data_IF_302487565414
#
_entry.id   IF_302487565414
#
_cell.length_a   1.000
_cell.length_b   1.000
_cell.length_c   1.000
_cell.angle_alpha   90.00
_cell.angle_beta   90.00
_cell.angle_gamma   90.00
#
_symmetry.space_group_name_H-M   'P 1'
#
loop_
_entity.id
_entity.type
_entity.pdbx_description
1 polymer ?
#
# COMPACT_ATOMS: atom_id res chain seq x y z
N UNK A 1 1.43 -24.80 -5.20
CA UNK A 1 1.05 -25.13 -6.71
C UNK A 1 1.26 -23.86 -7.57
N UNK A 2 1.86 -23.81 -8.88
CA UNK A 2 2.47 -22.87 -9.69
C UNK A 2 1.04 -22.27 -10.54
N UNK A 3 1.00 -21.26 -10.56
CA UNK A 3 0.28 -20.19 -11.42
C UNK A 3 0.74 -19.56 -12.52
N UNK A 4 0.11 -19.21 -13.90
CA UNK A 4 1.00 -18.41 -14.45
C UNK A 4 1.26 -16.85 -13.96
N UNK A 5 0.20 -16.45 -13.34
CA UNK A 5 0.63 -15.45 -12.89
C UNK A 5 1.88 -15.25 -11.70
N UNK A 6 1.44 -15.57 -10.60
CA UNK A 6 2.27 -16.31 -9.63
C UNK A 6 3.98 -16.42 -10.67
N UNK A 7 3.99 -17.55 -11.01
CA UNK A 7 5.05 -17.96 -11.91
C UNK A 7 5.90 -16.82 -12.92
N UNK A 8 5.24 -16.30 -13.50
CA UNK A 8 5.78 -14.87 -14.26
C UNK A 8 5.59 -13.67 -13.37
N UNK A 9 5.35 -13.54 -12.37
CA UNK A 9 5.96 -12.38 -11.57
C UNK A 9 7.03 -12.89 -10.83
N UNK A 10 7.18 -13.93 -10.54
CA UNK A 10 8.74 -14.57 -9.57
C UNK A 10 9.24 -14.41 -10.56
N UNK A 11 9.09 -15.44 -12.26
CA UNK A 11 10.30 -14.74 -13.12
C UNK A 11 10.81 -13.54 -13.24
N UNK A 12 10.02 -12.65 -13.18
CA UNK A 12 10.47 -11.33 -13.06
C UNK A 12 11.38 -10.46 -11.70
N UNK A 13 11.54 -11.45 -10.39
CA UNK A 13 11.97 -10.74 -9.63
C UNK A 13 13.74 -11.96 -9.40
N UNK A 14 14.32 -10.98 -8.24
CA UNK A 14 15.42 -11.57 -7.48
C UNK A 14 15.39 -11.26 -6.45
N UNK A 15 16.26 -11.53 -5.91
CA UNK A 15 16.48 -11.86 -4.13
C UNK A 15 17.62 -11.15 -4.04
N UNK A 16 17.77 -10.59 -2.63
CA UNK A 16 18.56 -9.77 -1.83
C UNK A 16 18.83 -10.31 -0.44
N UNK A 17 19.61 -10.75 -0.01
CA UNK A 17 20.11 -11.27 1.99
C UNK A 17 19.77 -9.60 2.32
N UNK A 18 19.06 -9.57 3.79
CA UNK A 18 18.51 -8.13 4.52
C UNK A 18 18.74 -9.15 5.90
N UNK A 19 18.94 -8.64 6.95
CA UNK A 19 18.95 -8.50 8.39
C UNK A 19 18.76 -6.75 9.27
N UNK A 20 18.24 -6.58 9.92
CA UNK A 20 17.65 -5.54 10.64
C UNK A 20 18.98 -4.65 11.29
N UNK A 21 19.70 -3.71 11.25
CA UNK A 21 21.30 -3.47 11.56
C UNK A 21 21.48 -3.87 12.96
N UNK A 22 20.22 -3.14 13.96
CA UNK A 22 20.36 -3.15 15.61
C UNK A 22 19.80 -4.28 16.39
N UNK A 23 19.69 -5.57 15.83
CA UNK A 23 18.73 -6.73 16.35
C UNK A 23 19.96 -8.02 15.93
N UNK A 24 19.68 -9.06 17.24
CA UNK A 24 20.37 -10.46 16.74
C UNK A 24 19.64 -11.01 16.05
N UNK A 25 19.17 -10.61 14.81
CA UNK A 25 18.01 -11.31 14.08
C UNK A 25 18.51 -12.02 12.86
N UNK A 26 17.88 -13.40 12.60
CA UNK A 26 18.80 -14.07 11.62
C UNK A 26 18.49 -12.98 10.18
N UNK A 27 19.42 -12.91 9.26
CA UNK A 27 18.89 -12.60 7.95
C UNK A 27 18.12 -13.41 7.24
N UNK A 28 17.57 -12.67 6.23
CA UNK A 28 16.45 -13.25 5.46
C UNK A 28 16.37 -12.96 3.90
N UNK A 29 16.15 -13.84 2.83
CA UNK A 29 16.60 -13.31 1.34
C UNK A 29 14.61 -12.63 1.39
N UNK A 30 14.75 -11.02 0.42
CA UNK A 30 14.22 -10.75 0.23
C UNK A 30 13.43 -10.65 -1.39
N UNK A 31 12.96 -11.02 -1.48
CA UNK A 31 12.27 -10.93 -2.92
C UNK A 31 11.68 -9.79 -3.56
N UNK A 32 12.65 -9.13 -4.49
CA UNK A 32 11.93 -8.03 -5.30
C UNK A 32 12.05 -8.10 -6.58
N UNK A 33 11.02 -6.86 -7.41
CA UNK A 33 11.01 -6.61 -8.94
C UNK A 33 11.70 -5.67 -8.98
N UNK A 34 12.28 -5.10 -9.90
CA UNK A 34 12.51 -4.30 -10.68
C UNK A 34 12.21 -4.01 -12.31
N UNK A 35 11.46 -3.30 -13.06
CA UNK A 35 11.02 -3.01 -14.36
C UNK A 35 11.09 -1.56 -14.65
N UNK A 36 11.07 -1.16 -15.96
CA UNK A 36 11.36 0.20 -16.73
C UNK A 36 12.82 0.31 -16.66
N UNK A 37 12.93 1.59 -16.96
CA UNK A 37 14.85 2.20 -17.44
C UNK A 37 15.11 2.11 -16.24
N UNK A 38 16.61 1.91 -15.76
CA UNK A 38 17.03 2.18 -14.54
C UNK A 38 17.24 3.80 -13.95
N UNK A 39 17.57 4.45 -15.15
CA UNK A 39 17.66 6.11 -15.27
C UNK A 39 16.43 6.70 -14.99
N UNK A 40 15.09 5.94 -14.71
CA UNK A 40 13.96 6.53 -14.60
C UNK A 40 13.83 6.94 -12.84
N UNK A 41 12.51 7.97 -12.89
CA UNK A 41 12.42 8.08 -11.92
C UNK A 41 12.34 6.98 -10.58
N UNK A 42 12.11 7.06 -9.37
CA UNK A 42 12.10 5.45 -8.79
C UNK A 42 10.73 5.53 -8.27
N UNK A 43 9.69 4.47 -8.22
CA UNK A 43 8.41 4.45 -8.00
C UNK A 43 8.20 3.17 -7.00
N UNK A 44 8.55 3.46 -5.91
CA UNK A 44 8.66 1.83 -4.94
C UNK A 44 6.88 1.89 -4.37
N UNK A 45 6.74 0.55 -4.85
CA UNK A 45 5.00 -0.05 -4.54
C UNK A 45 5.32 -0.93 -3.26
N UNK A 46 4.59 -0.42 -2.70
CA UNK A 46 4.63 -1.19 -1.24
C UNK A 46 3.25 -2.16 -0.40
N UNK A 47 3.36 -3.35 -0.80
CA UNK A 47 2.26 -4.25 -0.57
C UNK A 47 1.57 -4.50 0.87
N UNK A 48 0.16 -4.80 0.80
CA UNK A 48 -0.31 -4.61 2.22
C UNK A 48 -0.14 -6.33 3.04
N UNK A 49 -1.07 -6.65 4.27
CA UNK A 49 -1.57 -8.22 4.37
C UNK A 49 -2.73 -8.66 3.90
N UNK A 50 -2.80 -9.50 3.60
CA UNK A 50 -1.38 -10.82 3.62
C UNK A 50 -0.87 -10.97 2.33
N UNK A 51 -1.13 -10.01 1.43
CA UNK A 51 -0.34 -10.42 0.19
C UNK A 51 0.66 -10.12 0.03
N UNK A 52 1.30 -9.70 -0.91
CA UNK A 52 3.01 -9.37 -1.86
C UNK A 52 2.85 -8.53 -2.86
N UNK A 53 3.96 -8.14 -3.44
CA UNK A 53 4.14 -7.51 -4.62
C UNK A 53 3.73 -7.21 -5.81
N UNK A 54 2.84 -8.95 -5.67
CA UNK A 54 1.81 -9.61 -6.80
C UNK A 54 0.41 -8.53 -7.27
N UNK A 55 0.26 -7.51 -6.03
CA UNK A 55 -0.42 -7.15 -5.96
C UNK A 55 -0.66 -5.75 -6.95
N UNK A 56 0.86 -5.69 -7.68
CA UNK A 56 1.32 -4.62 -8.29
C UNK A 56 1.33 -5.30 -9.71
N UNK A 57 1.23 -6.68 -9.86
CA UNK A 57 1.38 -7.45 -11.51
C UNK A 57 0.57 -6.09 -12.29
N UNK A 58 -0.71 -5.99 -12.25
CA UNK A 58 -1.30 -5.42 -13.38
C UNK A 58 -1.25 -3.85 -13.78
N UNK A 59 -0.53 -3.11 -12.71
CA UNK A 59 -0.07 -1.45 -12.76
C UNK A 59 1.29 -1.44 -12.97
N UNK A 60 2.13 -2.20 -12.91
CA UNK A 60 3.65 -2.42 -12.73
C UNK A 60 4.08 -2.08 -14.18
N UNK A 61 3.73 -3.16 -14.76
CA UNK A 61 4.08 -2.41 -16.61
C UNK A 61 3.68 -1.41 -16.79
N UNK A 62 2.61 -0.73 -17.15
CA UNK A 62 2.15 0.47 -17.25
C UNK A 62 2.99 1.48 -17.25
N UNK A 63 3.32 1.28 -15.67
CA UNK A 63 4.18 2.57 -15.03
C UNK A 63 5.58 2.37 -15.31
N UNK A 64 6.24 1.23 -15.37
CA UNK A 64 7.53 1.43 -16.00
C UNK A 64 7.42 1.83 -17.31
N UNK A 65 6.48 2.30 -17.99
CA UNK A 65 6.88 3.35 -19.49
C UNK A 65 7.52 4.48 -19.00
N UNK A 66 7.55 5.18 -17.88
CA UNK A 66 7.73 6.17 -17.09
C UNK A 66 8.28 6.43 -16.20
N UNK A 67 8.31 5.31 -15.35
CA UNK A 67 9.23 5.37 -13.61
C UNK A 67 9.84 3.61 -14.04
N UNK A 68 11.11 3.80 -13.22
CA UNK A 68 11.90 2.61 -12.13
C UNK A 68 10.71 1.83 -11.65
N UNK A 69 9.85 0.95 -11.80
CA UNK A 69 9.44 0.47 -10.46
C UNK A 69 10.12 -0.24 -10.12
N UNK A 70 9.86 0.03 -8.87
CA UNK A 70 10.56 -1.33 -7.74
C UNK A 70 9.01 -1.76 -7.06
N UNK A 71 9.41 -2.86 -6.59
CA UNK A 71 8.18 -3.44 -5.36
C UNK A 71 8.92 -4.96 -5.24
N UNK A 72 8.63 -4.73 -3.77
CA UNK A 72 9.93 -5.64 -2.87
C UNK A 72 8.02 -6.55 -1.89
N UNK A 73 8.94 -7.84 -1.84
CA UNK A 73 7.86 -8.79 -0.56
C UNK A 73 8.87 -8.52 0.57
N UNK A 74 7.37 -7.82 1.70
CA UNK A 74 8.58 -8.04 3.36
C UNK A 74 8.44 -9.63 3.69
N UNK A 75 9.50 -9.55 4.68
CA UNK A 75 9.97 -10.94 5.69
C UNK A 75 8.00 -11.61 5.83
N UNK A 76 8.03 -12.72 5.15
CA UNK A 76 6.88 -13.34 6.19
C UNK A 76 5.91 -13.27 4.85
N UNK A 77 6.44 -12.69 3.58
CA UNK A 77 5.04 -12.37 2.68
C UNK A 77 5.67 -12.95 1.35
N UNK A 78 4.83 -13.03 0.50
CA UNK A 78 4.96 -13.60 -0.90
C UNK A 78 6.20 -14.61 -1.51
N UNK A 79 6.89 -14.21 -1.66
CA UNK A 79 8.58 -15.07 -2.45
C UNK A 79 9.60 -14.65 -1.64
N UNK A 80 9.35 -13.60 -0.34
CA UNK A 80 10.21 -13.48 0.18
C UNK A 80 10.54 -14.80 1.75
N UNK A 81 11.81 -14.79 2.37
CA UNK A 81 11.54 -15.97 3.56
C UNK A 81 10.52 -15.55 4.60
N UNK A 82 9.93 -16.50 5.61
CA UNK A 82 9.13 -16.68 6.32
C UNK A 82 9.64 -17.40 7.41
N UNK A 83 10.42 -17.11 8.08
CA UNK A 83 10.86 -17.52 9.17
C UNK A 83 9.98 -17.71 10.73
N UNK A 84 9.18 -18.61 10.70
CA UNK A 84 8.62 -18.70 12.32
C UNK A 84 9.13 -17.83 13.60
N UNK A 85 8.70 -17.09 14.24
CA UNK A 85 9.19 -15.93 15.36
C UNK A 85 10.17 -15.46 15.19
N UNK A 86 10.07 -14.45 13.74
CA UNK A 86 11.49 -13.87 13.23
C UNK A 86 11.22 -12.20 13.75
N UNK A 87 9.80 -11.62 14.56
CA UNK A 87 9.59 -10.82 15.15
C UNK A 87 8.96 -9.72 13.79
N UNK A 88 8.30 -10.05 13.32
CA UNK A 88 7.23 -9.35 11.93
C UNK A 88 6.75 -7.93 12.90
N UNK A 89 7.31 -6.61 12.26
CA UNK A 89 6.97 -5.54 12.92
C UNK A 89 6.71 -4.49 11.51
N UNK A 90 6.39 -3.49 11.81
CA UNK A 90 6.15 -2.05 10.67
C UNK A 90 7.27 -1.45 11.00
N UNK A 91 7.88 -1.43 12.37
CA UNK A 91 9.95 -0.43 12.32
C UNK A 91 10.83 -1.52 11.83
N UNK A 92 10.68 -2.88 11.70
CA UNK A 92 11.71 -3.90 10.71
C UNK A 92 11.34 -3.62 9.19
N UNK A 93 10.07 -3.67 9.04
CA UNK A 93 9.45 -3.26 7.66
C UNK A 93 10.21 -1.76 7.28
N UNK A 94 10.07 -0.90 7.84
CA UNK A 94 10.58 0.44 7.46
C UNK A 94 11.86 0.69 7.35
N UNK A 95 13.16 -0.21 7.96
CA UNK A 95 14.13 -0.26 8.00
C UNK A 95 14.43 -0.66 6.47
N UNK A 96 13.88 -2.11 6.42
CA UNK A 96 14.29 -2.43 4.96
C UNK A 96 13.88 -1.61 4.04
N UNK A 97 12.96 -1.07 3.84
CA UNK A 97 12.57 -0.09 2.99
C UNK A 97 13.74 1.17 2.98
N UNK A 98 14.33 1.89 3.93
CA UNK A 98 15.44 2.31 4.05
C UNK A 98 16.57 1.97 3.10
N UNK A 99 16.61 0.80 3.33
CA UNK A 99 17.90 -0.12 3.01
C UNK A 99 17.78 -0.59 2.04
N UNK A 100 16.38 -0.70 1.26
CA UNK A 100 16.07 -1.25 0.17
C UNK A 100 16.39 0.13 -1.07
N UNK A 101 16.43 1.12 -0.75
CA UNK A 101 16.01 2.59 -1.09
C UNK A 101 17.08 3.15 -1.47
N UNK A 102 18.12 2.96 -0.51
CA UNK A 102 19.62 3.24 -0.73
C UNK A 102 20.67 2.38 -0.96
N UNK A 103 20.64 1.10 -0.53
CA UNK A 103 21.99 -0.03 -0.87
C UNK A 103 21.69 -0.61 -1.74
N UNK A 104 19.97 -1.64 -2.22
CA UNK A 104 19.30 -2.20 -3.28
C UNK A 104 19.76 -1.27 -4.67
N UNK A 105 18.58 -0.47 -4.48
CA UNK A 105 18.01 0.63 -5.65
C UNK A 105 19.23 1.65 -5.90
N UNK A 106 19.78 2.37 -5.09
CA UNK A 106 20.96 3.32 -4.91
C UNK A 106 20.40 4.43 -5.16
N UNK A 107 19.10 4.84 -4.72
CA UNK A 107 18.23 6.23 -5.18
C UNK A 107 18.27 7.14 -4.27
N UNK A 108 18.54 8.27 -4.75
CA UNK A 108 18.79 9.71 -4.00
C UNK A 108 17.28 10.05 -3.68
N UNK A 109 16.69 10.11 -4.33
CA UNK A 109 15.10 10.27 -4.53
C UNK A 109 13.99 9.18 -5.23
N UNK A 110 12.82 9.57 -4.21
CA UNK A 110 11.86 8.36 -4.83
C UNK A 110 10.34 9.10 -4.74
N UNK A 111 9.54 8.16 -5.48
CA UNK A 111 8.06 8.45 -5.19
C UNK A 111 7.67 6.88 -4.23
N UNK A 112 6.55 7.06 -3.48
CA UNK A 112 6.29 5.73 -2.80
C UNK A 112 5.00 5.81 -2.70
N UNK A 113 4.47 4.53 -3.29
CA UNK A 113 3.36 4.29 -3.79
C UNK A 113 2.36 3.33 -2.59
N UNK A 114 1.97 3.19 -1.62
CA UNK A 114 1.59 1.74 -0.83
C UNK A 114 -0.06 1.58 -0.57
N UNK A 115 -0.05 0.57 -0.27
CA UNK A 115 -1.36 -0.18 -0.04
C UNK A 115 -1.90 -0.53 1.42
N UNK A 116 -2.79 -0.69 1.88
CA UNK A 116 -3.45 -1.90 3.37
C UNK A 116 -1.81 -1.01 3.97
N UNK A 117 -1.49 -2.65 4.51
CA UNK A 117 -0.54 -2.73 5.49
C UNK A 117 0.82 -1.58 5.17
N UNK A 118 1.13 -1.55 3.98
CA UNK A 118 2.00 -0.59 3.54
C UNK A 118 2.21 0.05 3.43
N UNK A 119 0.73 1.24 3.76
CA UNK A 119 0.12 2.58 4.24
C UNK A 119 1.54 2.99 5.39
N UNK A 120 0.93 2.02 6.45
CA UNK A 120 1.67 1.88 7.94
C UNK A 120 3.33 2.22 7.51
N UNK A 121 4.00 1.40 6.90
CA UNK A 121 5.00 1.19 6.81
C UNK A 121 5.41 2.49 5.99
N UNK A 122 4.77 3.05 5.00
CA UNK A 122 4.87 4.29 4.28
C UNK A 122 5.21 5.73 5.21
N UNK A 123 4.15 5.33 6.04
CA UNK A 123 3.67 6.90 7.34
C UNK A 123 4.99 6.20 8.09
N UNK A 124 5.24 5.45 8.94
CA UNK A 124 6.84 5.80 9.42
C UNK A 124 8.00 5.84 8.35
N UNK A 125 8.16 5.41 6.88
CA UNK A 125 9.04 6.08 6.59
C UNK A 125 8.98 7.37 5.90
N UNK A 126 7.70 7.94 5.76
CA UNK A 126 7.54 9.55 5.96
C UNK A 126 7.82 10.39 7.51
N UNK A 127 7.50 9.92 8.52
CA UNK A 127 7.83 10.44 9.50
C UNK A 127 9.66 10.34 9.63
N UNK A 128 10.70 9.46 9.63
CA UNK A 128 11.60 9.08 9.15
C UNK A 128 12.18 10.17 8.17
N UNK A 129 11.40 10.64 7.44
CA UNK A 129 12.16 11.84 6.06
C UNK A 129 11.74 12.83 6.78
N UNK A 130 10.85 13.68 7.21
CA UNK A 130 10.28 14.48 7.88
C UNK A 130 11.45 15.32 9.40
N UNK A 131 11.77 14.14 9.69
CA UNK A 131 12.67 13.92 10.81
C UNK A 131 14.40 14.08 10.45
N UNK A 132 14.63 13.88 9.11
CA UNK A 132 16.12 13.96 8.31
C UNK A 132 16.81 13.14 8.86
N UNK A 133 16.19 11.73 8.80
CA UNK A 133 16.76 10.60 9.49
C UNK A 133 16.68 9.59 8.00
N UNK A 134 16.25 9.67 6.64
CA UNK A 134 16.52 8.98 5.14
C UNK A 134 17.49 9.23 4.71
N UNK A 135 17.98 8.30 3.92
CA UNK A 135 19.22 8.45 3.08
C UNK A 135 18.66 9.30 1.85
N UNK A 136 16.93 8.68 1.68
CA UNK A 136 16.56 8.37 0.54
C UNK A 136 15.47 10.00 0.74
N UNK A 137 15.67 10.66 -0.33
CA UNK A 137 14.40 11.83 -0.42
C UNK A 137 13.18 11.16 -0.78
N UNK A 138 12.36 11.53 0.17
CA UNK A 138 11.14 11.20 -0.28
C UNK A 138 9.97 12.98 -1.15
N UNK A 139 10.07 12.32 -2.64
CA UNK A 139 9.22 13.14 -3.24
C UNK A 139 7.75 13.29 -3.48
N UNK A 140 7.15 11.88 -2.90
CA UNK A 140 5.80 12.19 -2.98
C UNK A 140 5.63 10.96 -2.30
N UNK A 141 4.15 10.82 -1.91
CA UNK A 141 3.66 9.90 -0.79
C UNK A 141 2.18 9.37 -1.38
N UNK A 142 2.33 8.38 -1.97
CA UNK A 142 0.97 8.14 -2.24
C UNK A 142 0.49 6.79 -1.41
N UNK A 143 -1.00 6.83 -0.56
CA UNK A 143 -1.52 6.63 0.21
C UNK A 143 -2.76 5.92 0.03
N UNK A 144 -3.19 4.38 -0.25
CA UNK A 144 -4.23 3.36 -0.75
C UNK A 144 -5.02 2.76 -0.38
N UNK A 145 -6.26 2.75 0.06
CA UNK A 145 -7.16 1.53 1.10
C UNK A 145 -6.32 1.39 2.25
N UNK A 146 -5.47 2.09 3.29
CA UNK A 146 -4.76 1.51 4.32
C UNK A 146 -5.62 1.37 5.53
N UNK A 147 -6.01 0.39 7.03
CA UNK A 147 -6.11 0.82 7.46
C UNK A 147 -5.44 2.00 8.35
N UNK A 148 -5.27 2.77 7.93
CA UNK A 148 -4.36 4.13 8.51
C UNK A 148 -4.93 5.12 9.60
N UNK A 149 -6.13 4.80 10.04
CA UNK A 149 -7.04 5.09 11.09
C UNK A 149 -8.06 4.15 11.96
N UNK A 150 -7.24 3.30 12.70
CA UNK A 150 -8.41 1.60 13.20
C UNK A 150 -9.72 2.17 14.06
N UNK A 151 -9.83 3.34 14.13
CA UNK A 151 -11.77 3.76 14.96
C UNK A 151 -12.11 4.11 14.07
N UNK A 152 -12.06 4.22 12.57
CA UNK A 152 -12.99 4.33 11.22
C UNK A 152 -12.91 3.27 10.79
N UNK A 153 -11.96 2.29 10.45
CA UNK A 153 -11.49 0.63 9.76
C UNK A 153 -12.57 -0.03 10.22
N UNK A 154 -12.70 -1.16 9.30
CA UNK A 154 -13.70 -2.74 9.34
C UNK A 154 -12.74 -3.39 9.70
N UNK A 155 -12.10 -3.94 10.97
CA UNK A 155 -11.53 -5.50 10.79
C UNK A 155 -12.96 -6.26 10.53
N UNK A 156 -12.71 -7.22 9.70
CA UNK A 156 -13.40 -8.19 9.24
C UNK A 156 -13.14 -8.94 10.49
N UNK A 157 -14.06 -10.04 10.22
CA UNK A 157 -14.04 -11.19 10.84
C UNK A 157 -12.94 -12.64 10.97
N UNK A 158 -12.33 -12.57 10.21
CA UNK A 158 -11.75 -13.15 9.12
C UNK A 158 -10.26 -12.54 9.83
N UNK A 159 -9.74 -11.08 10.17
CA UNK A 159 -8.53 -10.11 10.54
C UNK A 159 -8.76 -10.62 12.21
N UNK A 160 -10.15 -10.50 12.66
CA UNK A 160 -10.30 -11.14 14.44
C UNK A 160 -9.66 -12.10 14.58
N UNK A 161 -10.17 -12.54 13.99
CA UNK A 161 -9.67 -14.17 14.01
C UNK A 161 -8.17 -15.16 13.83
N UNK A 162 -7.61 -14.47 13.17
CA UNK A 162 -6.01 -14.50 13.11
C UNK A 162 -5.46 -13.60 14.18
N UNK A 163 -5.86 -12.31 14.47
CA UNK A 163 -4.92 -11.38 15.40
C UNK A 163 -5.37 -11.82 17.31
N UNK A 164 -6.17 -12.85 17.07
CA UNK A 164 -6.62 -13.51 18.73
C UNK A 164 -5.60 -14.95 18.35
N UNK A 165 -4.69 -14.78 19.40
CA UNK A 165 -3.77 -16.13 19.52
C UNK A 165 -4.69 -17.38 19.57
N UNK A 166 -5.69 -17.33 20.83
CA UNK A 166 -6.80 -18.03 20.86
C UNK A 166 -6.96 -19.20 19.82
N UNK A 167 -7.91 -17.92 18.99
CA UNK A 167 -9.01 -18.47 17.48
C UNK A 167 -7.53 -18.90 16.89
N UNK A 168 -6.89 -18.25 16.58
CA UNK A 168 -5.88 -18.52 15.50
C UNK A 168 -5.21 -20.06 15.89
N UNK A 169 -4.74 -19.99 17.02
CA UNK A 169 -4.37 -21.64 17.19
C UNK A 169 -5.27 -23.21 16.96
N UNK A 170 -6.63 -22.76 17.28
CA UNK A 170 -7.57 -23.53 16.76
C UNK A 170 -7.97 -23.46 15.42
N UNK A 171 -7.92 -22.53 14.78
CA UNK A 171 -7.92 -22.34 12.61
C UNK A 171 -6.60 -22.86 11.99
N UNK A 172 -5.74 -22.35 12.73
CA UNK A 172 -4.30 -22.55 11.96
C UNK A 172 -4.27 -24.15 11.66
N UNK A 173 -4.56 -25.21 12.06
CA UNK A 173 -4.48 -26.32 11.53
C UNK A 173 -5.83 -26.45 10.25
N UNK A 174 -6.85 -26.06 10.01
CA UNK A 174 -7.55 -26.05 9.07
C UNK A 174 -7.13 -25.06 7.91
N UNK A 175 -7.09 -24.03 8.24
CA UNK A 175 -7.17 -22.81 7.26
C UNK A 175 -5.67 -23.20 6.00
N UNK A 176 -6.17 -23.36 4.52
CA UNK A 176 -5.33 -23.64 3.96
C UNK A 176 -5.34 -22.27 2.34
N UNK A 177 -3.76 -22.58 1.85
CA UNK A 177 -3.60 -21.70 0.56
C UNK A 177 -5.14 -21.32 -0.06
N UNK A 178 -5.78 -21.92 -0.42
CA UNK A 178 -6.85 -21.70 -1.39
C UNK A 178 -8.33 -20.99 -0.25
N UNK A 179 -9.01 -21.82 0.98
CA UNK A 179 -9.71 -21.24 1.75
C UNK A 179 -9.32 -19.44 1.93
N UNK A 180 -8.04 -19.00 2.14
CA UNK A 180 -7.60 -17.80 2.71
C UNK A 180 -7.90 -17.16 1.15
N UNK A 181 -7.31 -17.58 -0.23
CA UNK A 181 -7.69 -16.94 -1.31
C UNK A 181 -8.76 -16.54 -1.58
N UNK A 182 -9.68 -18.20 -1.39
CA UNK A 182 -11.27 -17.53 -1.84
C UNK A 182 -12.25 -16.72 -0.86
N UNK A 183 -12.18 -16.98 0.49
CA UNK A 183 -12.20 -15.51 1.42
C UNK A 183 -11.76 -14.18 0.99
N UNK A 184 -10.85 -14.09 0.60
CA UNK A 184 -10.17 -12.52 0.13
C UNK A 184 -10.96 -12.77 -1.12
N UNK A 185 -10.75 -13.16 -2.16
CA UNK A 185 -11.46 -13.31 -3.84
C UNK A 185 -12.89 -12.21 -3.42
N UNK A 186 -13.96 -13.34 -2.51
CA UNK A 186 -15.16 -12.85 -2.01
C UNK A 186 -15.74 -11.42 -1.74
N UNK A 187 -14.59 -11.25 -0.46
CA UNK A 187 -14.92 -9.92 0.26
C UNK A 187 -14.06 -9.10 -0.46
N UNK A 188 -13.09 -8.98 -0.81
CA UNK A 188 -12.09 -7.78 -0.60
C UNK A 188 -11.80 -7.42 -2.36
N UNK A 189 -12.61 -7.98 -3.28
CA UNK A 189 -12.68 -7.34 -4.54
C UNK A 189 -13.55 -6.98 -5.64
N UNK A 190 -13.76 -6.53 -6.28
CA UNK A 190 -15.40 -5.92 -7.07
C UNK A 190 -15.09 -6.05 -8.99
N UNK A 191 -15.98 -7.12 -9.60
CA UNK A 191 -16.84 -7.70 -8.89
C UNK A 191 -15.95 -9.38 -7.72
N UNK A 192 -16.82 -10.05 -6.82
CA UNK A 192 -16.05 -10.69 -5.93
C UNK A 192 -14.99 -11.87 -7.21
N UNK A 193 -14.53 -12.12 -6.86
CA UNK A 193 -13.30 -13.22 -7.43
C UNK A 193 -13.45 -14.70 -6.72
N UNK A 194 -13.32 -15.79 -7.72
CA UNK A 194 -13.45 -17.39 -7.07
C UNK A 194 -12.14 -17.96 -7.62
N UNK A 195 -12.41 -19.50 -7.41
CA UNK A 195 -11.07 -20.33 -7.65
C UNK A 195 -11.47 -20.45 -9.42
N UNK A 196 -10.51 -20.57 -9.89
CA UNK A 196 -9.92 -20.24 -11.23
C UNK A 196 -10.14 -18.45 -11.92
N UNK A 197 -9.84 -18.00 -11.05
CA UNK A 197 -10.00 -16.22 -11.32
C UNK A 197 -8.17 -16.50 -11.10
N UNK A 198 -7.81 -16.10 -12.12
CA UNK A 198 -5.94 -16.00 -11.96
C UNK A 198 -5.41 -14.91 -10.34
N UNK A 199 -6.55 -13.92 -10.58
CA UNK A 199 -6.01 -13.67 -9.29
C UNK A 199 -5.98 -14.16 -7.96
N UNK A 200 -7.01 -15.20 -7.81
CA UNK A 200 -7.32 -16.03 -6.29
C UNK A 200 -5.87 -17.04 -6.78
N UNK A 201 -6.18 -17.81 -7.79
CA UNK A 201 -4.42 -18.49 -8.16
C UNK A 201 -3.42 -18.05 -7.65
N UNK A 202 -3.43 -16.91 -7.98
CA UNK A 202 -1.93 -16.01 -7.70
C UNK A 202 -2.09 -15.95 -6.20
N UNK A 203 -2.80 -15.23 -5.25
CA UNK A 203 -2.67 -15.62 -4.04
C UNK A 203 -2.79 -16.97 -3.11
N UNK A 204 -3.61 -17.82 -4.13
CA UNK A 204 -3.07 -19.62 -3.04
C UNK A 204 -2.16 -19.59 -3.49
N UNK A 205 -1.12 -19.66 -4.31
CA UNK A 205 0.27 -20.01 -5.21
C UNK A 205 1.52 -19.08 -4.09
N UNK A 206 1.32 -17.60 -3.76
CA UNK A 206 1.90 -17.35 -2.48
C UNK A 206 1.70 -17.93 -1.12
N UNK A 207 0.19 -17.88 -0.92
CA UNK A 207 -0.24 -18.27 0.58
C UNK A 207 0.84 -19.89 0.80
N UNK A 208 0.63 -20.36 -0.39
CA UNK A 208 1.35 -22.16 -0.36
C UNK A 208 2.87 -21.84 -0.09
N UNK A 209 3.70 -20.68 -0.86
CA UNK A 209 5.16 -20.38 -1.20
C UNK A 209 5.96 -20.24 0.38
N UNK A 210 7.00 -21.51 0.60
CA UNK A 210 7.06 -21.17 2.03
C UNK A 210 6.12 -21.38 3.58
N UNK A 211 5.25 -22.03 3.53
CA UNK A 211 4.40 -22.12 4.38
C UNK A 211 3.85 -20.98 4.90
N UNK A 212 3.52 -19.95 3.91
CA UNK A 212 3.07 -17.98 4.41
C UNK A 212 1.86 -18.42 4.81
N UNK A 213 1.23 -19.50 5.48
CA UNK A 213 -0.01 -19.29 6.29
C UNK A 213 0.64 -19.27 7.75
N UNK A 214 1.59 -19.88 7.61
CA UNK A 214 2.02 -20.43 9.36
C UNK A 214 2.37 -18.66 10.14
N UNK A 215 2.52 -18.00 9.28
CA UNK A 215 3.30 -17.23 10.05
C UNK A 215 2.05 -15.13 9.39
N UNK A 216 0.84 -16.01 9.54
CA UNK A 216 -0.35 -14.79 9.18
C UNK A 216 -0.02 -13.92 10.43
N UNK A 217 -0.58 -15.24 11.71
CA UNK A 217 -0.89 -13.97 13.03
C UNK A 217 0.29 -13.79 13.01
N UNK A 218 1.36 -14.21 13.42
CA UNK A 218 2.86 -12.87 13.39
C UNK A 218 2.70 -11.59 13.11
N UNK A 219 2.30 -11.91 11.16
CA UNK A 219 1.86 -10.61 10.43
C UNK A 219 1.04 -9.32 10.95
N UNK A 220 0.12 -10.29 11.44
CA UNK A 220 -0.69 -9.21 11.53
C UNK A 220 -0.82 -8.54 13.04
N UNK A 221 0.01 -8.74 14.04
CA UNK A 221 -0.25 -7.99 14.55
C UNK A 221 0.43 -6.43 14.76
N UNK A 222 0.98 -6.47 13.51
CA UNK A 222 0.94 -4.44 13.19
C UNK A 222 -0.16 -3.81 13.38
N UNK A 223 -1.03 -4.32 13.51
CA UNK A 223 -2.30 -3.60 14.01
C UNK A 223 -2.48 -3.20 15.25
N UNK A 224 -1.89 -4.19 16.31
CA UNK A 224 -1.41 -3.44 17.60
C UNK A 224 -0.69 -2.74 17.57
N UNK A 225 0.39 -3.21 16.90
CA UNK A 225 1.68 -1.76 16.66
C UNK A 225 1.02 -0.18 16.33
N UNK A 226 0.46 -0.35 15.46
CA UNK A 226 0.11 0.67 14.83
C UNK A 226 -0.83 1.77 15.76
N UNK A 227 -2.07 0.80 16.45
CA UNK A 227 -2.75 1.19 17.05
C UNK A 227 -2.37 2.41 18.31
N UNK A 228 -1.03 2.31 18.65
CA UNK A 228 -0.38 2.82 19.70
C UNK A 228 0.19 4.32 19.28
N UNK A 229 0.90 4.26 17.69
CA UNK A 229 1.72 5.27 17.67
C UNK A 229 0.62 5.98 16.33
N UNK A 230 -0.43 5.77 15.60
CA UNK A 230 -1.18 5.63 14.46
C UNK A 230 -1.07 7.44 14.52
N UNK A 231 -1.79 7.85 15.23
CA UNK A 231 -2.05 9.70 15.47
C UNK A 231 -0.46 10.30 15.44
N UNK A 232 0.49 9.64 15.58
CA UNK A 232 1.81 10.11 15.52
C UNK A 232 2.16 10.24 14.59
N UNK A 233 2.08 9.32 13.82
CA UNK A 233 2.32 9.07 11.93
C UNK A 233 1.66 10.24 11.12
N UNK A 234 0.46 10.13 11.63
CA UNK A 234 -0.49 10.69 10.42
C UNK A 234 -0.34 12.54 11.32
N UNK A 235 -0.17 13.07 11.97
CA UNK A 235 0.65 14.14 12.17
C UNK A 235 1.60 14.21 11.70
N UNK A 236 2.73 13.21 11.97
CA UNK A 236 4.06 13.88 11.11
C UNK A 236 3.57 14.45 9.45
N UNK A 237 2.47 13.91 8.89
CA UNK A 237 2.70 14.33 7.50
C UNK A 237 2.19 15.56 7.35
N UNK A 238 1.60 15.89 8.12
CA UNK A 238 0.93 18.15 8.27
C UNK A 238 2.57 18.52 8.08
N UNK A 239 3.72 17.80 8.74
CA UNK A 239 4.97 18.64 8.62
C UNK A 239 5.74 18.66 7.57
N UNK A 240 5.26 17.55 6.29
CA UNK A 240 5.87 16.82 5.43
C UNK A 240 6.31 18.39 4.57
N UNK A 241 7.17 18.44 3.52
CA UNK A 241 7.67 19.10 2.79
C UNK A 241 7.15 18.55 1.43
N UNK A 242 6.58 17.25 1.20
CA UNK A 242 6.61 16.14 -0.06
C UNK A 242 5.20 16.45 -0.19
N UNK A 243 4.55 16.15 -1.19
CA UNK A 243 2.86 16.20 -1.33
C UNK A 243 2.45 14.74 -1.37
N UNK A 244 1.45 14.44 -0.56
CA UNK A 244 0.60 13.13 -0.04
C UNK A 244 -0.51 13.66 -1.21
N UNK A 245 -0.67 12.14 -1.91
CA UNK A 245 -2.13 11.69 -2.38
C UNK A 245 -2.41 10.78 -1.76
N UNK A 246 -4.10 10.71 -1.57
CA UNK A 246 -5.01 10.17 -1.21
C UNK A 246 -5.73 9.12 -2.03
N UNK A 247 -5.85 7.78 -2.43
CA UNK A 247 -6.45 7.01 -3.49
C UNK A 247 -7.15 5.97 -2.98
N UNK A 248 -8.35 6.27 -3.06
CA UNK A 248 -9.07 5.23 -2.34
C UNK A 248 -10.45 4.17 -3.56
N UNK A 249 -10.56 3.23 -3.05
CA UNK A 249 -11.44 2.44 -3.45
C UNK A 249 -12.76 2.86 -3.12
N UNK A 250 -14.29 3.28 -4.11
CA UNK A 250 -15.50 3.24 -2.96
C UNK A 250 -15.98 2.38 -2.53
N UNK A 251 -15.57 1.25 -2.48
CA UNK A 251 -16.45 0.09 -2.28
C UNK A 251 -15.47 -0.83 -1.22
N UNK A 252 -14.62 -0.33 -0.83
CA UNK A 252 -13.10 -1.06 0.18
C UNK A 252 -14.46 -1.20 1.90
N UNK A 253 -14.79 -2.77 1.71
CA UNK A 253 -15.09 -2.90 2.63
C UNK A 253 -14.07 -3.35 4.27
N UNK A 254 -13.55 -2.69 4.05
CA UNK A 254 -11.80 -3.15 4.97
C UNK A 254 -11.54 -1.99 5.69
N UNK A 255 -10.83 -1.13 4.92
CA UNK A 255 -10.93 0.44 4.88
C UNK A 255 -11.78 1.37 4.57
N UNK A 256 -12.85 1.58 5.03
CA UNK A 256 -14.11 1.90 3.93
C UNK A 256 -13.40 3.82 4.09
N UNK A 257 -14.36 4.62 2.73
CA UNK A 257 -13.89 6.10 2.23
C UNK A 257 -13.93 6.92 3.56
N UNK A 258 -14.59 6.84 4.48
CA UNK A 258 -14.27 7.62 6.08
C UNK A 258 -13.15 7.99 6.41
N UNK A 259 -12.21 6.91 6.15
CA UNK A 259 -10.73 6.19 6.37
C UNK A 259 -9.70 7.50 5.93
N UNK A 260 -10.09 7.55 4.56
CA UNK A 260 -9.50 8.80 3.75
C UNK A 260 -10.15 9.82 3.92
N UNK A 261 -11.42 10.25 4.30
CA UNK A 261 -11.90 11.67 4.50
C UNK A 261 -11.15 12.18 5.39
N UNK A 262 -11.40 11.20 6.89
CA UNK A 262 -10.60 11.44 8.25
C UNK A 262 -9.19 12.33 7.25
N UNK A 263 -8.41 11.04 7.09
CA UNK A 263 -7.02 11.72 6.79
C UNK A 263 -7.08 12.60 6.02
N UNK A 264 -7.93 13.27 5.09
CA UNK A 264 -7.80 14.66 4.68
C UNK A 264 -8.48 15.63 4.79
N UNK A 265 -9.43 15.73 5.58
CA UNK A 265 -9.58 16.54 6.51
C UNK A 265 -8.80 17.29 7.40
N UNK A 266 -8.07 15.91 8.64
CA UNK A 266 -7.97 15.83 9.38
C UNK A 266 -6.44 17.03 9.07
N UNK A 267 -5.44 16.25 8.15
CA UNK A 267 -3.92 16.34 7.99
C UNK A 267 -3.75 16.93 6.78
N UNK A 268 -4.24 16.38 5.45
CA UNK A 268 -3.81 17.16 4.44
C UNK A 268 -4.76 18.55 3.61
N UNK A 269 -6.21 18.38 3.93
CA UNK A 269 -6.70 20.11 3.20
C UNK A 269 -5.72 20.81 3.43
N UNK A 270 -5.60 21.60 4.49
CA UNK A 270 -5.18 22.39 4.44
C UNK A 270 -3.46 22.52 4.38
N UNK A 271 -3.00 21.75 3.84
CA UNK A 271 -1.03 21.24 4.05
C UNK A 271 -0.89 21.89 2.47
N UNK A 272 0.27 22.89 2.34
CA UNK A 272 0.81 23.31 1.41
C UNK A 272 1.51 22.20 0.52
N UNK A 273 1.86 22.29 -0.26
CA UNK A 273 2.37 21.57 -1.16
C UNK A 273 2.08 20.43 -2.40
N UNK A 274 0.25 20.48 -2.72
CA UNK A 274 -0.37 19.59 -3.92
C UNK A 274 -0.71 18.78 -3.79
N UNK A 275 -1.25 18.57 -2.15
CA UNK A 275 -1.83 17.67 -2.06
C UNK A 275 -3.21 17.28 -2.82
N UNK A 276 -3.26 15.50 -2.65
CA UNK A 276 -4.83 15.35 -3.64
C UNK A 276 -5.71 14.25 -3.23
N UNK A 277 -7.24 14.14 -3.56
CA UNK A 277 -7.74 12.91 -1.98
C UNK A 277 -8.58 12.40 -4.31
N UNK A 278 -8.36 11.25 -4.17
CA UNK A 278 -9.11 10.57 -5.15
C UNK A 278 -10.06 9.13 -4.78
N UNK A 279 -11.17 9.24 -5.15
CA UNK A 279 -12.37 8.14 -4.89
C UNK A 279 -12.01 7.31 -6.29
N UNK A 280 -11.65 5.90 -6.57
CA UNK A 280 -11.87 5.54 -7.84
C UNK A 280 -13.45 4.61 -7.87
N UNK A 281 -14.50 4.64 -8.45
CA UNK A 281 -15.86 4.21 -8.16
C UNK A 281 -15.23 2.84 -8.98
N UNK A 282 -16.45 1.85 -8.18
CA UNK A 282 -16.49 0.56 -9.10
C UNK A 282 -15.09 -0.55 -8.19
N UNK A 283 -14.30 0.22 -7.14
CA UNK A 283 -12.91 -0.64 -6.85
C UNK A 283 -12.94 -0.73 -5.47
N UNK A 284 -12.80 -1.81 -5.01
CA UNK A 284 -13.01 -2.41 -3.27
C UNK A 284 -11.52 -2.31 -2.71
N UNK A 285 -11.61 -3.24 -1.60
CA UNK A 285 -9.87 -3.09 -1.18
C UNK A 285 -8.67 -3.13 -2.12
N UNK A 286 -8.45 -3.56 -3.14
CA UNK A 286 -7.20 -3.56 -3.88
C UNK A 286 -8.10 -3.07 -5.23
N UNK A 287 -7.98 -1.89 -5.28
CA UNK A 287 -8.22 -0.92 -6.40
C UNK A 287 -6.98 -1.27 -7.55
N UNK A 288 -6.20 -1.30 -7.31
CA UNK A 288 -5.18 -1.84 -8.07
C UNK A 288 -5.01 -2.46 -8.83
N UNK A 289 -5.76 -4.22 -8.51
CA UNK A 289 -6.32 -4.94 -9.22
C UNK A 289 -7.89 -4.63 -9.50
N UNK A 290 -8.88 -4.18 -9.46
CA UNK A 290 -9.97 -4.22 -9.46
C UNK A 290 -9.86 -2.88 -10.85
N UNK A 291 -9.28 -2.34 -10.27
CA UNK A 291 -9.55 -0.99 -11.77
C UNK A 291 -7.85 -0.51 -12.38
N UNK A 292 -7.23 -1.49 -12.61
CA UNK A 292 -5.65 -1.63 -12.66
C UNK A 292 -5.37 -0.10 -14.03
N UNK A 293 -6.58 0.24 -15.18
CA UNK A 293 -5.75 1.50 -15.31
C UNK A 293 -6.37 2.72 -15.13
N UNK A 294 -7.48 2.67 -14.13
CA UNK A 294 -8.08 4.13 -13.82
C UNK A 294 -6.76 4.28 -12.70
N UNK A 295 -6.20 3.16 -11.49
CA UNK A 295 -5.69 3.62 -10.91
C UNK A 295 -4.05 4.22 -11.68
N UNK A 296 -3.69 3.80 -12.53
CA UNK A 296 -2.33 4.13 -13.01
C UNK A 296 -2.58 5.67 -14.17
N UNK A 297 -3.77 5.96 -14.15
CA UNK A 297 -4.24 6.95 -15.18
C UNK A 297 -4.49 8.24 -13.70
N UNK A 298 -4.89 7.71 -12.58
CA UNK A 298 -5.24 8.66 -11.35
C UNK A 298 -3.42 9.01 -10.87
N UNK A 299 -3.36 7.69 -11.05
CA UNK A 299 -1.22 7.89 -9.86
C UNK A 299 -0.45 9.09 -10.98
N UNK A 300 -0.52 8.64 -12.42
CA UNK A 300 0.22 9.67 -13.24
C UNK A 300 -0.12 11.29 -13.10
N UNK A 301 -1.31 11.27 -13.22
CA UNK A 301 -2.52 12.85 -12.62
C UNK A 301 -1.96 13.33 -11.37
N UNK A 302 -1.57 12.59 -10.33
CA UNK A 302 -1.46 12.66 -8.92
C UNK A 302 0.10 13.20 -9.10
N UNK A 303 0.89 12.63 -9.38
CA UNK A 303 2.59 12.87 -9.85
C UNK A 303 2.51 13.88 -10.87
N UNK A 304 1.92 14.50 -11.68
CA UNK A 304 2.01 15.74 -12.20
C UNK A 304 2.19 16.64 -11.31
N UNK A 305 3.03 18.03 -11.93
CA UNK A 305 3.11 19.51 -10.78
C UNK A 305 1.88 19.73 -11.22
N UNK A 306 1.43 20.39 -9.37
CA UNK A 306 0.06 21.67 -9.73
C UNK A 306 -0.21 22.36 -10.62
N UNK A 307 -1.48 21.93 -11.45
CA UNK A 307 -1.96 22.97 -12.20
C UNK A 307 -1.66 22.69 -13.96
N UNK A 308 -1.13 21.16 -14.35
CA UNK A 308 -0.86 20.41 -15.58
C UNK A 308 -2.00 20.26 -16.26
N UNK A 309 -2.84 19.62 -15.53
CA UNK A 309 -4.52 19.07 -16.17
C UNK A 309 -5.78 19.93 -14.82
N UNK A 310 -6.39 20.00 -15.95
CA UNK A 310 -8.03 20.56 -15.08
C UNK A 310 -8.57 19.13 -14.73
N UNK A 311 -9.61 18.71 -13.50
CA UNK A 311 -9.65 17.80 -13.04
C UNK A 311 -11.13 17.14 -13.95
N UNK A 312 -11.57 18.21 -14.81
CA UNK A 312 -12.57 17.37 -15.73
C UNK A 312 -11.91 16.95 -17.12
N UNK A 313 -10.79 16.96 -17.52
CA UNK A 313 -9.82 16.36 -18.57
C UNK A 313 -9.58 14.80 -18.15
N UNK A 314 -9.28 14.59 -16.43
CA UNK A 314 -9.43 12.95 -15.93
C UNK A 314 -10.72 12.61 -16.35
N UNK A 315 -11.92 13.41 -15.82
CA UNK A 315 -13.02 12.65 -15.86
C UNK A 315 -13.75 12.08 -17.08
N UNK A 316 -13.41 12.73 -17.73
CA UNK A 316 -13.83 12.52 -19.06
C UNK A 316 -13.01 11.68 -19.60
N UNK A 317 -11.96 11.21 -19.56
CA UNK A 317 -10.65 10.01 -20.16
C UNK A 317 -11.39 8.50 -19.57
N UNK A 318 -11.58 8.79 -17.93
CA UNK A 318 -11.97 7.80 -17.32
C UNK A 318 -13.89 7.59 -17.06
N UNK A 319 -14.22 8.66 -17.46
CA UNK A 319 -15.96 8.12 -17.37
C UNK A 319 -16.59 8.87 -16.41
N UNK A 320 -16.22 9.31 -15.54
CA UNK A 320 -16.26 9.44 -14.31
C UNK A 320 -15.51 10.64 -13.15
N UNK A 321 -15.92 11.57 -12.61
CA UNK A 321 -15.51 12.34 -11.58
C UNK A 321 -14.64 11.82 -10.65
N UNK A 322 -13.22 11.49 -10.84
CA UNK A 322 -12.31 10.91 -9.87
C UNK A 322 -11.80 12.22 -8.83
N UNK A 323 -11.08 13.13 -9.44
CA UNK A 323 -10.57 13.88 -8.19
C UNK A 323 -11.48 14.48 -7.23
N UNK A 324 -11.76 14.25 -6.66
CA UNK A 324 -12.74 14.74 -4.83
C UNK A 324 -12.17 16.20 -4.63
N UNK A 325 -10.73 16.63 -4.27
CA UNK A 325 -10.38 17.23 -3.59
C UNK A 325 -8.83 17.67 -4.31
N UNK A 326 -8.41 19.00 -3.54
CA UNK A 326 -6.95 19.63 -3.65
C UNK A 326 -6.65 20.34 -2.00
N UNK A 327 -5.33 20.61 -2.25
CA UNK A 327 -5.15 21.30 -0.54
C UNK A 327 -5.10 22.82 -1.22
N UNK A 328 -6.04 23.22 -0.03
CA UNK A 328 -5.33 25.20 -0.31
C UNK A 328 -4.97 25.42 1.08
N UNK A 329 -4.74 26.94 0.84
CA UNK A 329 -4.38 27.37 1.82
C UNK A 329 -5.00 27.63 2.74
N UNK A 330 -6.45 27.98 2.54
CA UNK A 330 -7.23 28.04 3.79
C UNK A 330 -8.15 28.10 3.54
N UNK A 331 -9.40 27.87 4.46
CA UNK A 331 -10.89 27.51 4.10
C UNK A 331 -11.58 29.12 4.39
N UNK A 332 -12.63 28.70 2.65
CA UNK A 332 -13.01 30.14 2.83
C UNK A 332 -13.75 30.61 4.00
N UNK A 333 -14.07 32.00 4.27
CA UNK A 333 -14.78 32.12 5.15
C UNK A 333 -16.65 32.17 4.78
N UNK A 334 -17.56 31.88 5.84
CA UNK A 334 -18.62 31.75 4.90
C UNK A 334 -19.24 32.81 4.39
N UNK A 335 -18.93 34.06 4.96
CA UNK A 335 -19.09 35.04 3.92
C UNK A 335 -19.22 35.19 2.20
N UNK A 336 -17.76 34.21 2.25
CA UNK A 336 -17.72 34.32 0.40
C UNK A 336 -18.44 33.12 -0.28
N UNK A 337 -19.26 32.77 0.47
CA UNK A 337 -19.85 31.02 -0.21
C UNK A 337 -21.25 31.58 -0.11
N UNK A 338 -21.96 32.70 0.23
CA UNK A 338 -23.30 33.14 0.43
C UNK A 338 -23.40 34.00 -0.91
N UNK A 339 -24.36 34.72 -1.31
CA UNK A 339 -24.66 35.12 -2.12
C UNK A 339 -24.74 36.57 -1.90
N UNK A 340 -24.81 37.91 -2.35
CA UNK A 340 -24.55 39.05 -1.08
C UNK A 340 -26.03 39.31 -1.37
N UNK A 341 -26.46 39.62 0.25
CA UNK A 341 -27.71 40.30 0.59
C UNK A 341 -28.41 40.92 0.05
#
# INVERSE_FOLDING_TARGET
MSTPRADDWRSRGRRFSWRPAHEDAAAVEIFHVELGDPDAPVLLLIHGWPTSSIDWYAVAGPLSASFRVCALDFPGYGFSDKPPGWGYSLSRDEELIEFYLSEVIGAEAGVIVAHDRGDSVALLHAARCVEGRSATRLEHLVLSNGNIFLPLSNLTQAQRLVLDAKSWSQLSATVTPTVLAEGMGAATFTPPRRTGDPDVEALTAIFAYNDGIKVLHEGIQYLVERSKDEQAWLAALAGASFPVTVIWGLYDTVSPPRVASYVWNEYLMLKPGGNRLYFIPDANHYLQVDRPDAFVTVLHHALEPAGVQEPGALAAELGAPLLVDSSRERLPAAADLLPPA
#
